data_IF_103959256001
#
_entry.id   IF_103959256001
#
_cell.length_a   1.000
_cell.length_b   1.000
_cell.length_c   1.000
_cell.angle_alpha   90.00
_cell.angle_beta   90.00
_cell.angle_gamma   90.00
#
_symmetry.space_group_name_H-M   'P 1'
#
loop_
_entity.id
_entity.type
_entity.pdbx_description
1 polymer ?
#
# COMPACT_ATOMS: atom_id res chain seq x y z
N UNK A 1 2.91 -19.60 12.19
CA UNK A 1 2.17 -18.64 12.37
C UNK A 1 2.92 -18.27 13.39
N UNK A 2 3.08 -16.48 13.41
CA UNK A 2 4.50 -16.01 13.58
C UNK A 2 4.89 -15.34 14.61
N UNK A 3 5.40 -16.12 15.33
CA UNK A 3 6.03 -16.12 17.15
C UNK A 3 5.95 -14.65 17.24
N UNK A 4 7.03 -14.01 16.12
CA UNK A 4 7.36 -12.74 16.35
C UNK A 4 6.24 -11.37 16.38
N UNK A 5 4.98 -12.04 15.55
CA UNK A 5 3.94 -11.19 15.40
C UNK A 5 2.58 -10.99 16.95
N UNK A 6 2.92 -12.53 17.36
CA UNK A 6 2.21 -12.33 18.99
C UNK A 6 3.21 -11.50 19.64
N UNK A 7 4.69 -11.70 19.26
CA UNK A 7 5.38 -11.05 20.89
C UNK A 7 5.00 -9.30 20.35
N UNK A 8 4.71 -8.80 19.47
CA UNK A 8 4.64 -7.75 18.99
C UNK A 8 3.33 -7.16 19.39
N UNK A 9 2.60 -8.00 19.71
CA UNK A 9 1.19 -7.68 20.16
C UNK A 9 1.19 -8.09 21.30
N UNK A 10 1.94 -9.07 21.73
CA UNK A 10 1.93 -8.59 23.47
C UNK A 10 2.86 -7.34 24.39
N UNK A 11 3.93 -6.64 23.39
CA UNK A 11 3.99 -5.73 23.57
C UNK A 11 3.87 -4.18 23.78
N UNK A 12 2.69 -4.50 22.54
CA UNK A 12 1.71 -3.57 22.32
C UNK A 12 0.50 -3.38 23.79
N UNK A 13 0.00 -4.73 24.41
CA UNK A 13 -0.61 -4.80 25.01
C UNK A 13 -0.33 -4.74 26.76
N UNK A 14 1.33 -5.26 26.32
CA UNK A 14 1.79 -4.82 27.76
C UNK A 14 2.29 -3.42 29.11
N UNK A 15 1.68 -2.31 27.73
CA UNK A 15 1.58 -1.09 28.18
C UNK A 15 0.29 -0.60 28.86
N UNK A 16 -0.45 -1.96 28.85
CA UNK A 16 -1.84 -1.47 29.48
C UNK A 16 -2.35 -2.63 30.41
N UNK A 17 -1.13 -3.69 30.57
CA UNK A 17 -1.38 -4.06 31.83
C UNK A 17 -2.54 -5.42 31.67
N UNK A 18 -3.08 -5.35 30.21
CA UNK A 18 -4.30 -5.84 29.93
C UNK A 18 -4.49 -7.66 29.46
N UNK A 19 -4.06 -7.99 30.13
CA UNK A 19 -3.81 -9.87 30.11
C UNK A 19 -5.14 -10.07 30.66
N UNK A 20 -6.14 -10.96 29.99
CA UNK A 20 -7.22 -11.92 30.36
C UNK A 20 -6.36 -12.56 31.79
N UNK A 21 -6.21 -12.04 33.03
CA UNK A 21 -5.69 -12.33 33.95
C UNK A 21 -6.80 -13.41 34.59
N UNK A 22 -5.92 -14.17 35.36
CA UNK A 22 -6.17 -15.29 36.40
C UNK A 22 -7.52 -14.69 37.23
N UNK A 23 -7.14 -12.79 37.28
CA UNK A 23 -8.36 -12.41 38.49
C UNK A 23 -9.44 -12.60 38.16
N UNK A 24 -9.55 -12.12 36.80
CA UNK A 24 -11.11 -11.87 35.82
C UNK A 24 -11.67 -13.94 35.88
N UNK A 25 -10.77 -14.17 35.45
CA UNK A 25 -11.19 -15.67 35.54
C UNK A 25 -11.55 -15.97 36.80
N UNK A 26 -11.25 -16.05 38.06
CA UNK A 26 -11.33 -16.16 39.39
C UNK A 26 -13.03 -15.21 39.47
N UNK A 27 -12.99 -14.14 39.35
CA UNK A 27 -13.96 -13.33 39.57
C UNK A 27 -15.05 -13.96 38.90
N UNK A 28 -15.34 -14.59 37.84
CA UNK A 28 -16.77 -15.21 36.78
C UNK A 28 -16.81 -16.34 37.78
N UNK A 29 -15.32 -17.75 37.87
CA UNK A 29 -15.91 -18.54 38.65
C UNK A 29 -16.36 -18.78 40.12
N UNK A 30 -15.93 -17.79 40.88
CA UNK A 30 -16.34 -16.92 42.40
C UNK A 30 -17.87 -16.67 42.29
N UNK A 31 -17.92 -15.64 41.47
CA UNK A 31 -19.50 -15.32 41.35
C UNK A 31 -20.39 -16.41 40.59
N UNK A 32 -20.22 -17.19 39.88
CA UNK A 32 -20.96 -18.08 39.55
C UNK A 32 -21.50 -19.09 40.39
N UNK A 33 -20.12 -19.33 41.20
CA UNK A 33 -20.13 -20.00 42.58
C UNK A 33 -20.92 -19.73 43.47
N UNK A 34 -21.03 -18.17 44.03
CA UNK A 34 -21.73 -17.89 44.97
C UNK A 34 -22.74 -18.03 44.14
N UNK A 35 -23.52 -17.56 43.47
CA UNK A 35 -24.78 -17.73 42.62
C UNK A 35 -25.19 -18.93 42.48
N UNK A 36 -24.41 -19.91 42.85
CA UNK A 36 -24.82 -21.28 42.82
C UNK A 36 -25.64 -22.01 44.35
N UNK A 37 -24.95 -21.40 45.02
CA UNK A 37 -25.28 -21.64 46.62
C UNK A 37 -26.18 -20.98 46.78
N UNK A 38 -26.45 -20.06 46.47
CA UNK A 38 -27.66 -19.23 47.01
C UNK A 38 -29.05 -19.72 46.28
N UNK A 39 -28.38 -20.38 44.94
CA UNK A 39 -30.04 -21.14 44.35
C UNK A 39 -30.25 -21.73 44.88
N UNK A 40 -28.95 -22.92 45.83
CA UNK A 40 -29.26 -23.87 46.27
C UNK A 40 -30.14 -23.94 47.84
N UNK A 41 -29.50 -22.83 47.97
CA UNK A 41 -30.11 -22.26 49.73
C UNK A 41 -31.65 -21.44 49.55
N UNK A 42 -32.18 -21.42 47.92
CA UNK A 42 -33.37 -20.95 48.09
C UNK A 42 -34.24 -21.76 47.56
N UNK A 43 -34.21 -22.97 47.07
CA UNK A 43 -34.56 -24.14 46.72
C UNK A 43 -34.79 -24.87 47.88
N UNK A 44 -33.62 -25.28 48.82
CA UNK A 44 -33.62 -26.00 49.80
C UNK A 44 -33.08 -25.52 51.31
N UNK A 45 -33.94 -24.62 51.49
CA UNK A 45 -33.36 -23.79 52.97
C UNK A 45 -33.15 -24.42 53.96
N UNK A 46 -32.05 -24.65 54.59
CA UNK A 46 -31.86 -25.43 55.51
C UNK A 46 -32.45 -25.05 57.19
N UNK A 47 -31.99 -25.92 58.18
CA UNK A 47 -32.56 -25.66 59.88
C UNK A 47 -31.82 -25.22 60.07
N UNK A 48 -30.37 -24.49 59.97
CA UNK A 48 -29.92 -23.69 60.67
C UNK A 48 -30.25 -22.57 61.44
N UNK A 49 -30.86 -21.36 60.59
CA UNK A 49 -31.55 -20.24 60.28
C UNK A 49 -33.05 -20.15 60.26
N UNK A 50 -33.52 -19.38 60.90
CA UNK A 50 -35.14 -19.11 60.43
C UNK A 50 -35.84 -18.96 59.04
N UNK A 51 -36.22 -19.86 58.06
CA UNK A 51 -36.55 -20.11 56.99
C UNK A 51 -36.96 -18.99 55.86
N UNK A 52 -37.25 -17.67 56.30
CA UNK A 52 -37.89 -16.47 55.54
C UNK A 52 -35.85 -15.39 55.74
N UNK A 53 -35.38 -15.72 56.98
CA UNK A 53 -33.88 -15.17 56.86
C UNK A 53 -32.95 -15.37 55.57
N UNK A 54 -32.89 -17.26 55.85
CA UNK A 54 -32.07 -17.92 54.55
C UNK A 54 -32.60 -17.77 53.29
N UNK A 55 -33.93 -17.60 53.16
CA UNK A 55 -34.38 -17.38 51.28
C UNK A 55 -33.95 -15.60 51.06
N UNK A 56 -34.05 -14.50 51.73
CA UNK A 56 -33.82 -13.22 51.74
C UNK A 56 -31.91 -13.36 51.77
N UNK A 57 -31.53 -14.38 52.66
CA UNK A 57 -30.11 -13.80 52.45
C UNK A 57 -29.25 -14.86 51.32
N UNK A 58 -30.30 -16.14 50.88
CA UNK A 58 -29.58 -16.92 49.78
C UNK A 58 -29.85 -15.97 48.72
N UNK A 59 -30.66 -15.69 48.28
CA UNK A 59 -31.35 -14.38 47.43
C UNK A 59 -30.26 -13.39 46.97
N UNK A 60 -29.61 -12.61 48.33
CA UNK A 60 -28.88 -11.61 48.30
C UNK A 60 -27.54 -12.20 47.79
N UNK A 61 -27.19 -13.52 48.22
CA UNK A 61 -26.08 -14.00 48.17
C UNK A 61 -25.87 -14.20 46.17
N UNK A 62 -26.98 -14.40 45.99
CA UNK A 62 -27.14 -15.06 44.70
C UNK A 62 -27.31 -13.68 43.55
N UNK A 63 -27.48 -12.57 44.05
CA UNK A 63 -27.33 -11.09 43.02
C UNK A 63 -25.64 -11.15 43.29
N UNK A 64 -25.40 -11.02 44.54
CA UNK A 64 -24.04 -10.13 44.37
C UNK A 64 -23.09 -11.50 43.75
N UNK A 65 -23.33 -12.79 43.53
CA UNK A 65 -22.86 -13.69 42.72
C UNK A 65 -22.66 -12.77 41.15
N UNK A 66 -24.06 -12.96 40.55
CA UNK A 66 -24.14 -13.14 39.09
C UNK A 66 -23.83 -10.96 39.12
N UNK A 67 -23.68 -9.88 39.63
CA UNK A 67 -22.73 -8.78 39.66
C UNK A 67 -21.88 -9.20 39.79
N UNK A 68 -20.72 -9.72 39.98
CA UNK A 68 -19.40 -10.22 40.56
C UNK A 68 -18.85 -10.83 39.16
N UNK A 69 -20.10 -12.36 39.00
CA UNK A 69 -19.46 -12.77 37.50
C UNK A 69 -19.32 -12.12 36.62
N UNK A 70 -20.83 -10.80 36.20
CA UNK A 70 -21.29 -10.18 35.17
C UNK A 70 -19.78 -8.86 34.81
N UNK A 71 -19.17 -9.01 36.10
CA UNK A 71 -18.21 -7.47 36.26
C UNK A 71 -17.26 -8.51 35.52
N UNK A 72 -16.62 -9.71 35.77
CA UNK A 72 -15.37 -10.24 35.53
C UNK A 72 -16.00 -10.34 34.06
N UNK A 73 -16.86 -11.15 33.41
CA UNK A 73 -17.07 -11.05 31.59
C UNK A 73 -17.12 -9.88 31.14
N UNK A 74 -17.37 -8.58 31.59
CA UNK A 74 -17.30 -7.50 31.29
C UNK A 74 -15.82 -7.16 31.36
N UNK A 75 -15.10 -7.29 32.09
CA UNK A 75 -13.76 -6.65 31.50
C UNK A 75 -12.96 -7.70 30.57
N UNK A 76 -13.23 -8.70 30.86
CA UNK A 76 -12.76 -10.07 29.21
C UNK A 76 -13.24 -9.30 28.26
N UNK A 77 -14.35 -8.77 27.99
CA UNK A 77 -14.71 -8.24 26.87
C UNK A 77 -14.45 -7.19 26.28
N UNK A 78 -13.80 -6.49 27.24
CA UNK A 78 -13.01 -5.20 26.79
C UNK A 78 -11.95 -5.47 26.73
N UNK A 79 -11.12 -6.40 27.12
CA UNK A 79 -9.81 -6.96 27.02
C UNK A 79 -9.68 -7.57 25.94
N UNK A 80 -10.79 -8.24 25.24
CA UNK A 80 -10.60 -9.07 24.07
C UNK A 80 -10.69 -7.95 22.65
N UNK A 81 -11.47 -6.99 22.64
CA UNK A 81 -11.93 -6.30 21.93
C UNK A 81 -10.89 -5.03 21.61
N UNK A 82 -10.03 -4.73 22.30
CA UNK A 82 -9.06 -4.03 22.55
C UNK A 82 -8.00 -4.43 21.98
N UNK A 83 -7.39 -6.45 22.28
CA UNK A 83 -6.62 -7.26 21.62
C UNK A 83 -7.19 -7.26 20.19
N UNK A 84 -8.43 -7.47 19.92
CA UNK A 84 -8.59 -7.33 18.61
C UNK A 84 -8.62 -6.20 17.74
N UNK A 85 -8.70 -5.16 18.29
CA UNK A 85 -8.08 -3.51 17.72
C UNK A 85 -6.56 -3.29 17.31
N UNK A 86 -6.01 -3.59 18.50
CA UNK A 86 -4.34 -3.78 18.12
C UNK A 86 -4.17 -5.05 17.35
N UNK A 87 -4.51 -6.08 17.22
CA UNK A 87 -4.29 -7.13 15.95
C UNK A 87 -4.45 -6.39 14.44
N UNK A 88 -6.00 -5.89 14.45
CA UNK A 88 -6.48 -5.58 13.32
C UNK A 88 -5.16 -4.08 12.79
N UNK A 89 -4.97 -3.13 13.90
CA UNK A 89 -4.07 -2.24 13.40
C UNK A 89 -2.42 -2.74 12.76
N UNK A 90 -1.84 -4.13 13.71
CA UNK A 90 -0.79 -4.40 13.43
C UNK A 90 -0.99 -4.92 12.19
N UNK A 91 -1.87 -5.87 12.11
CA UNK A 91 -2.30 -6.86 10.74
C UNK A 91 -2.34 -5.26 9.25
N UNK A 92 -2.33 -4.59 9.71
CA UNK A 92 -2.71 -3.08 8.41
C UNK A 92 -1.89 -2.82 8.58
N UNK A 93 -0.69 -2.70 8.91
CA UNK A 93 0.81 -2.48 8.98
C UNK A 93 1.47 -3.44 8.35
N UNK A 94 1.04 -4.90 8.49
CA UNK A 94 1.32 -6.00 8.23
C UNK A 94 1.31 -5.96 6.19
N UNK A 95 0.19 -5.55 5.98
CA UNK A 95 0.07 -5.32 4.70
C UNK A 95 0.10 -4.02 4.02
N UNK A 96 1.34 -3.34 4.54
CA UNK A 96 2.15 -2.06 4.08
C UNK A 96 3.52 -2.93 3.82
N UNK A 97 3.36 -3.78 3.28
CA UNK A 97 4.69 -4.75 2.29
C UNK A 97 4.31 -4.08 1.08
N UNK A 98 5.11 -4.68 0.10
CA UNK A 98 5.42 -4.77 -1.25
C UNK A 98 3.95 -4.73 -2.01
N UNK A 99 3.10 -3.95 -2.74
CA UNK A 99 2.02 -3.81 -3.06
C UNK A 99 2.25 -4.84 -4.40
N UNK A 100 1.30 -6.55 -4.22
CA UNK A 100 1.65 -7.33 -5.09
C UNK A 100 0.14 -7.42 -6.14
N UNK A 101 -0.78 -6.98 -5.78
CA UNK A 101 -1.83 -6.05 -6.43
C UNK A 101 -1.20 -5.15 -7.52
N UNK A 102 -0.28 -4.18 -6.95
CA UNK A 102 -0.10 -3.40 -8.32
C UNK A 102 0.91 -4.01 -8.87
N UNK A 103 1.93 -4.93 -8.67
CA UNK A 103 2.95 -5.60 -8.99
C UNK A 103 2.38 -6.46 -10.31
N UNK A 104 1.33 -7.63 -9.53
CA UNK A 104 0.77 -8.31 -10.63
C UNK A 104 -0.02 -7.24 -11.77
N UNK A 105 -0.57 -6.25 -11.36
CA UNK A 105 -1.22 -5.34 -12.73
C UNK A 105 -0.49 -4.55 -13.59
N UNK A 106 1.11 -4.44 -13.12
CA UNK A 106 2.08 -3.63 -13.41
C UNK A 106 2.20 -5.37 -14.25
N UNK A 107 2.67 -6.10 -13.95
CA UNK A 107 2.78 -7.42 -15.35
C UNK A 107 1.89 -7.94 -16.26
N UNK A 108 0.86 -7.58 -15.94
CA UNK A 108 -0.53 -7.64 -16.91
C UNK A 108 -0.87 -7.26 -17.68
N UNK A 109 -0.30 -5.90 -17.12
CA UNK A 109 -1.12 -5.16 -18.57
C UNK A 109 0.45 -3.97 -18.78
N UNK A 110 1.55 -5.04 -19.42
CA UNK A 110 2.85 -3.81 -19.65
C UNK A 110 2.62 -2.87 -20.48
N UNK A 111 1.75 -2.95 -22.11
CA UNK A 111 1.37 -1.86 -22.92
C UNK A 111 1.05 -0.65 -22.04
N UNK A 112 0.59 -0.49 -20.90
CA UNK A 112 -0.42 0.44 -20.49
C UNK A 112 1.18 1.45 -19.51
N UNK A 113 1.89 0.32 -19.37
CA UNK A 113 3.11 0.63 -18.56
C UNK A 113 4.16 1.01 -19.32
N UNK A 114 4.20 0.93 -20.69
CA UNK A 114 4.84 1.70 -21.34
C UNK A 114 4.26 3.35 -21.66
N UNK A 115 2.75 3.67 -21.97
CA UNK A 115 2.22 4.72 -21.90
C UNK A 115 2.68 5.57 -20.26
N UNK A 116 2.46 5.14 -19.13
CA UNK A 116 2.86 5.57 -18.07
C UNK A 116 4.26 6.08 -18.17
N UNK A 117 5.77 5.75 -18.36
CA UNK A 117 6.65 5.46 -18.48
C UNK A 117 6.67 6.89 -20.08
N UNK A 118 6.13 6.79 -20.96
CA UNK A 118 6.11 7.70 -21.52
C UNK A 118 5.62 9.50 -20.71
N UNK A 119 4.73 9.66 -20.46
CA UNK A 119 3.99 9.99 -19.73
C UNK A 119 5.04 11.08 -18.23
N UNK A 120 6.26 9.78 -17.58
CA UNK A 120 6.76 10.25 -17.02
C UNK A 120 7.63 10.52 -17.59
N UNK A 121 8.83 10.36 -19.11
CA UNK A 121 9.66 11.44 -19.80
C UNK A 121 9.17 12.73 -20.44
N UNK A 122 7.85 12.88 -20.82
CA UNK A 122 7.62 13.90 -20.87
C UNK A 122 7.59 14.88 -20.10
N UNK A 123 7.53 14.62 -18.84
CA UNK A 123 7.14 15.02 -17.58
C UNK A 123 8.77 15.79 -17.47
N UNK A 124 9.60 14.86 -17.57
CA UNK A 124 11.27 14.80 -17.01
C UNK A 124 11.43 16.36 -18.69
N UNK A 125 11.36 16.21 -19.39
CA UNK A 125 11.48 17.09 -20.75
C UNK A 125 11.18 17.99 -20.69
N UNK A 126 9.89 18.23 -20.20
CA UNK A 126 8.94 19.31 -19.75
C UNK A 126 10.21 20.72 -19.65
N UNK A 127 11.03 20.97 -18.82
CA UNK A 127 11.44 22.06 -18.47
C UNK A 127 13.17 22.59 -19.62
N UNK A 128 13.31 21.21 -20.25
CA UNK A 128 14.71 20.88 -20.83
C UNK A 128 15.75 20.09 -20.43
N UNK A 129 15.42 20.22 -18.56
CA UNK A 129 17.05 19.78 -18.21
C UNK A 129 16.71 18.54 -17.19
N UNK A 130 16.96 17.40 -17.63
CA UNK A 130 17.32 16.19 -16.57
C UNK A 130 17.85 16.79 -15.21
N UNK A 131 17.04 16.09 -14.15
CA UNK A 131 18.20 15.98 -12.64
C UNK A 131 18.47 14.81 -12.36
N UNK A 132 19.71 14.51 -11.75
CA UNK A 132 20.13 12.99 -11.02
C UNK A 132 18.90 12.31 -10.83
N UNK A 133 17.74 13.37 -9.88
CA UNK A 133 16.67 12.62 -9.11
C UNK A 133 15.86 11.94 -10.23
N UNK A 134 15.84 12.40 -11.17
CA UNK A 134 14.87 12.24 -12.50
C UNK A 134 15.52 11.48 -13.00
N UNK A 135 16.18 10.78 -13.05
CA UNK A 135 17.40 10.18 -14.07
C UNK A 135 17.69 8.48 -13.22
N UNK A 136 17.76 8.65 -12.02
CA UNK A 136 17.44 7.68 -11.11
C UNK A 136 16.20 6.75 -11.06
N UNK A 137 14.94 7.74 -11.01
CA UNK A 137 13.90 7.31 -10.99
C UNK A 137 13.48 6.58 -12.71
N UNK A 138 13.86 7.48 -13.57
CA UNK A 138 13.39 6.76 -14.90
C UNK A 138 14.41 5.47 -15.23
N UNK A 139 15.61 5.40 -14.26
CA UNK A 139 16.33 3.92 -14.38
C UNK A 139 15.60 2.93 -13.30
N UNK A 140 15.22 3.09 -12.18
CA UNK A 140 14.49 2.42 -11.55
C UNK A 140 12.90 1.52 -12.59
N UNK A 141 12.44 2.92 -13.33
CA UNK A 141 10.87 2.29 -13.73
C UNK A 141 11.36 1.35 -14.50
N UNK A 142 12.64 1.92 -15.74
CA UNK A 142 13.10 0.55 -16.87
C UNK A 142 13.39 -0.49 -15.89
N UNK A 143 14.06 -0.52 -14.80
CA UNK A 143 14.67 -1.79 -14.48
C UNK A 143 13.19 -2.81 -13.79
N UNK A 144 11.88 -2.34 -13.70
CA UNK A 144 10.89 -2.93 -13.46
C UNK A 144 10.24 -3.16 -14.72
N UNK A 145 10.29 -2.67 -15.56
CA UNK A 145 9.68 -2.57 -16.71
C UNK A 145 10.41 -3.92 -17.96
N UNK A 146 11.21 -4.58 -17.61
CA UNK A 146 12.22 -5.02 -18.07
C UNK A 146 12.67 -4.68 -19.28
N UNK A 147 13.06 -3.27 -19.79
CA UNK A 147 12.87 -2.53 -20.89
C UNK A 147 14.60 -2.67 -21.50
N UNK A 148 14.80 -3.32 -22.86
CA UNK A 148 16.27 -2.94 -23.16
C UNK A 148 16.71 -1.19 -23.34
N UNK A 149 17.83 -1.56 -23.52
CA UNK A 149 18.16 0.02 -24.01
C UNK A 149 17.87 0.66 -25.00
N UNK A 150 17.55 0.39 -25.97
CA UNK A 150 17.13 0.85 -26.98
C UNK A 150 15.71 1.16 -27.37
N UNK A 151 15.20 0.57 -26.43
CA UNK A 151 13.71 0.46 -26.17
C UNK A 151 12.99 1.18 -25.59
N UNK A 152 14.03 1.54 -24.19
CA UNK A 152 13.94 3.05 -23.61
C UNK A 152 14.25 3.87 -24.23
N UNK A 153 15.63 4.01 -24.79
CA UNK A 153 15.90 5.34 -26.02
C UNK A 153 14.90 5.54 -26.65
N UNK A 154 14.18 4.67 -27.71
CA UNK A 154 13.27 5.15 -28.10
C UNK A 154 11.92 5.29 -27.80
N UNK A 155 11.43 5.32 -26.51
CA UNK A 155 10.32 5.85 -25.98
C UNK A 155 10.76 7.67 -25.25
N UNK A 156 12.43 7.07 -24.68
CA UNK A 156 12.88 8.31 -24.16
C UNK A 156 12.42 9.69 -25.83
N UNK A 157 13.06 9.31 -26.93
CA UNK A 157 13.52 10.03 -27.76
C UNK A 157 12.04 10.65 -28.66
N UNK A 158 10.74 9.46 -28.13
CA UNK A 158 9.17 9.88 -28.48
C UNK A 158 8.55 11.00 -27.59
N UNK A 159 9.29 10.79 -26.73
CA UNK A 159 8.61 11.98 -25.78
C UNK A 159 9.23 13.42 -25.51
N UNK A 160 10.59 13.24 -25.45
CA UNK A 160 11.06 14.52 -26.22
C UNK A 160 10.88 14.97 -27.36
N UNK A 161 10.87 14.38 -28.65
CA UNK A 161 9.86 15.00 -29.86
C UNK A 161 8.62 15.49 -29.20
N UNK A 162 7.79 14.67 -28.67
CA UNK A 162 6.48 14.97 -28.32
C UNK A 162 6.18 16.48 -27.35
N UNK A 163 7.31 16.57 -26.39
CA UNK A 163 7.55 17.32 -26.18
C UNK A 163 7.45 18.96 -26.80
N UNK A 164 8.56 19.02 -27.64
CA UNK A 164 9.21 19.88 -28.45
C UNK A 164 8.13 20.29 -29.49
N UNK A 165 7.12 19.43 -29.99
CA UNK A 165 5.63 19.14 -30.98
C UNK A 165 4.76 20.11 -30.14
N UNK A 166 4.66 19.73 -28.62
CA UNK A 166 3.52 20.51 -27.88
C UNK A 166 3.81 22.33 -27.81
N UNK A 167 4.22 22.71 -28.22
CA UNK A 167 4.67 24.29 -27.78
C UNK A 167 5.39 25.26 -29.37
N UNK A 168 5.50 23.77 -30.33
CA UNK A 168 6.01 24.26 -31.78
C UNK A 168 7.46 25.19 -31.47
N UNK A 169 8.16 24.72 -30.37
CA UNK A 169 9.36 25.91 -30.74
C UNK A 169 10.33 24.48 -29.90
N UNK A 170 11.56 24.66 -30.60
CA UNK A 170 13.02 23.82 -29.89
C UNK A 170 13.96 24.97 -29.37
N UNK A 171 14.02 24.79 -28.49
CA UNK A 171 15.34 25.54 -27.72
C UNK A 171 16.47 24.37 -27.65
N UNK A 172 17.76 25.39 -27.82
CA UNK A 172 19.17 24.31 -28.05
C UNK A 172 19.24 23.60 -27.01
N UNK A 173 18.58 22.88 -25.72
CA UNK A 173 18.65 22.86 -24.97
C UNK A 173 17.86 21.51 -24.81
N UNK A 174 16.53 21.31 -25.58
CA UNK A 174 15.90 20.08 -26.21
C UNK A 174 16.45 19.53 -27.60
N UNK A 175 17.12 20.29 -28.22
CA UNK A 175 17.88 19.91 -29.68
C UNK A 175 19.37 19.03 -28.19
N UNK A 176 19.98 19.17 -27.64
CA UNK A 176 20.73 18.18 -27.21
C UNK A 176 20.16 17.00 -26.60
N UNK A 177 19.38 17.67 -25.76
CA UNK A 177 18.32 16.35 -25.01
C UNK A 177 17.94 15.31 -26.43
N UNK A 178 17.28 15.23 -27.60
CA UNK A 178 16.79 14.87 -28.54
C UNK A 178 17.58 14.02 -29.31
N UNK A 179 19.32 14.70 -29.45
CA UNK A 179 20.17 14.25 -30.20
C UNK A 179 20.52 13.00 -29.33
N UNK A 180 20.98 13.12 -27.83
CA UNK A 180 21.35 12.26 -27.21
C UNK A 180 20.22 11.23 -27.03
N UNK A 181 19.43 11.24 -26.75
CA UNK A 181 18.36 10.43 -27.00
C UNK A 181 18.15 9.35 -28.02
N UNK A 182 18.39 10.10 -29.58
CA UNK A 182 18.25 9.12 -31.09
C UNK A 182 19.35 8.87 -31.00
N UNK A 183 20.70 8.81 -30.72
CA UNK A 183 21.94 7.97 -30.09
C UNK A 183 21.91 6.93 -29.66
N UNK A 184 21.73 7.13 -28.39
CA UNK A 184 21.30 6.36 -27.47
C UNK A 184 20.02 4.82 -28.31
N UNK A 185 19.12 5.68 -28.74
CA UNK A 185 17.84 4.76 -29.49
C UNK A 185 18.77 4.20 -31.62
N UNK A 186 19.77 4.31 -31.21
CA UNK A 186 20.65 3.54 -32.59
C UNK A 186 20.45 3.79 -33.44
N UNK A 187 19.54 5.01 -34.02
CA UNK A 187 19.44 5.87 -35.15
C UNK A 187 20.34 6.16 -35.96
N UNK A 188 20.56 5.79 -37.35
CA UNK A 188 21.62 5.81 -38.41
C UNK A 188 22.01 7.11 -38.10
N UNK A 189 23.15 7.52 -39.10
CA UNK A 189 23.74 8.86 -39.03
C UNK A 189 22.77 10.00 -40.06
N UNK A 190 22.53 9.37 -40.83
CA UNK A 190 20.99 9.84 -41.80
C UNK A 190 20.43 10.72 -41.00
N UNK A 191 20.04 9.52 -40.21
CA UNK A 191 18.25 9.77 -39.30
C UNK A 191 18.43 11.11 -38.49
N UNK A 192 19.63 11.03 -37.48
CA UNK A 192 20.26 11.87 -37.24
C UNK A 192 20.37 13.32 -37.36
N UNK A 193 21.20 12.93 -38.63
CA UNK A 193 21.18 14.48 -39.44
C UNK A 193 19.55 15.16 -40.25
N UNK A 194 18.57 14.13 -40.50
CA UNK A 194 17.06 15.16 -40.42
C UNK A 194 16.42 15.27 -39.18
N UNK A 195 16.71 14.72 -38.31
CA UNK A 195 16.38 15.13 -36.58
C UNK A 195 17.01 16.44 -36.61
N UNK A 196 18.10 16.58 -36.97
CA UNK A 196 18.98 17.77 -36.45
C UNK A 196 18.51 18.82 -37.05
N UNK A 197 18.51 18.75 -38.83
CA UNK A 197 17.76 19.88 -39.81
C UNK A 197 15.93 20.13 -39.51
N UNK A 198 15.38 19.11 -38.75
CA UNK A 198 14.19 19.34 -38.87
C UNK A 198 13.84 20.25 -37.39
N UNK A 199 15.15 20.30 -36.38
CA UNK A 199 14.75 21.31 -35.44
C UNK A 199 16.00 22.57 -35.10
N UNK A 200 16.60 22.58 -36.28
CA UNK A 200 17.82 23.64 -36.29
C UNK A 200 17.28 25.36 -36.81
N UNK A 201 16.12 25.01 -36.96
CA UNK A 201 15.27 26.50 -37.11
C UNK A 201 14.20 26.59 -36.03
N UNK A 202 14.43 25.96 -35.43
CA UNK A 202 13.60 26.62 -33.92
C UNK A 202 12.30 26.23 -33.99
N UNK A 203 11.25 25.92 -35.28
CA UNK A 203 9.66 26.13 -35.90
C UNK A 203 9.85 24.37 -36.40
N UNK A 204 8.78 23.83 -35.76
CA UNK A 204 8.86 22.48 -36.24
C UNK A 204 7.22 22.66 -37.24
N UNK A 205 7.28 22.51 -38.39
CA UNK A 205 6.28 23.01 -39.04
C UNK A 205 5.46 21.51 -39.48
N UNK A 206 3.89 21.79 -40.42
CA UNK A 206 3.33 20.39 -40.37
C UNK A 206 4.03 19.08 -41.56
N UNK A 207 4.63 19.74 -42.09
CA UNK A 207 5.46 19.03 -42.88
C UNK A 207 6.31 17.99 -41.82
N UNK A 208 7.06 18.36 -41.25
CA UNK A 208 8.56 17.96 -40.20
C UNK A 208 8.02 17.46 -39.10
N UNK A 209 6.44 18.20 -38.28
CA UNK A 209 5.84 17.24 -37.27
C UNK A 209 5.45 15.92 -37.79
N UNK A 210 4.71 15.81 -39.41
CA UNK A 210 4.70 14.10 -40.06
C UNK A 210 6.08 13.35 -39.88
N UNK A 211 6.79 14.29 -40.48
CA UNK A 211 8.18 13.56 -41.10
C UNK A 211 8.95 12.50 -39.89
N UNK A 212 8.34 13.27 -38.70
CA UNK A 212 8.90 12.98 -37.40
C UNK A 212 8.16 12.42 -36.43
N UNK A 213 6.78 11.70 -36.83
CA UNK A 213 5.79 11.29 -35.83
C UNK A 213 5.81 9.82 -37.04
N UNK A 214 6.32 10.05 -38.68
CA UNK A 214 6.09 8.91 -39.27
C UNK A 214 8.10 7.66 -39.06
N UNK A 215 8.97 8.66 -38.75
CA UNK A 215 10.00 8.06 -38.07
C UNK A 215 9.41 7.12 -37.15
N UNK A 216 8.91 7.85 -35.73
CA UNK A 216 8.07 7.36 -34.64
C UNK A 216 7.40 5.78 -34.62
N UNK A 217 6.75 5.89 -35.80
CA UNK A 217 6.08 4.79 -36.22
C UNK A 217 6.71 3.54 -37.30
N UNK A 218 7.74 3.87 -37.57
CA UNK A 218 8.09 2.88 -38.46
C UNK A 218 9.29 1.73 -37.44
N UNK A 219 9.52 2.67 -36.43
CA UNK A 219 10.27 2.05 -35.51
C UNK A 219 10.12 0.87 -34.42
N UNK A 220 8.43 0.55 -34.49
CA UNK A 220 8.35 -0.59 -34.08
C UNK A 220 7.34 -1.53 -35.42
N UNK A 221 7.62 -1.43 -36.16
CA UNK A 221 6.64 -2.15 -36.84
C UNK A 221 7.94 -3.56 -37.72
N UNK A 222 9.40 -3.38 -36.89
CA UNK A 222 10.11 -4.73 -37.80
C UNK A 222 10.20 -6.07 -36.31
N UNK A 223 9.44 -5.74 -35.43
CA UNK A 223 9.26 -6.71 -34.55
C UNK A 223 7.55 -7.34 -34.21
N UNK A 224 6.98 -8.17 -35.71
CA UNK A 224 5.95 -9.18 -35.61
C UNK A 224 6.54 -10.67 -35.70
#
# INVERSE_FOLDING_TARGET
MDEDFEAMILERLSVFDDEPDINDWAEIFSGALMACIGIVYMTHPGDFIDQTVMLWLSAAITAVGLIWAGHGLKDMSVKEVRRSIVMLELSKERDKGVDYGLIRDVLLHPSQYTGFLMEIYESAFEDGVLDKSELDELEAIRSVLDLSDEQAASIALKAAITVALRDGKVEEREIELIENAAKDAGINDEGLKKIHDALEDGHLDEEEKKMLEGLIHNSFSEEE
#
